data_IF_819765755844
#
_entry.id   IF_819765755844
#
_cell.length_a   1.000
_cell.length_b   1.000
_cell.length_c   1.000
_cell.angle_alpha   90.00
_cell.angle_beta   90.00
_cell.angle_gamma   90.00
#
_symmetry.space_group_name_H-M   'P 1'
#
loop_
_entity.id
_entity.type
_entity.pdbx_description
1 polymer ?
#
# COMPACT_ATOMS: atom_id res chain seq x y z
N UNK A 1 2.74 -5.24 -27.97
CA UNK A 1 1.39 -6.22 -28.22
C UNK A 1 0.14 -5.86 -26.56
N UNK A 2 1.20 -4.37 -26.19
CA UNK A 2 0.53 -4.63 -24.55
C UNK A 2 -0.28 -2.80 -24.66
N UNK A 3 -0.48 -2.76 -25.81
CA UNK A 3 -1.25 -1.14 -26.30
C UNK A 3 -2.99 -1.65 -26.07
N UNK A 4 -3.30 -2.48 -25.74
CA UNK A 4 -4.55 -2.95 -25.95
C UNK A 4 -5.52 -3.35 -24.62
N UNK A 5 -5.07 -3.63 -23.66
CA UNK A 5 -5.38 -3.85 -22.32
C UNK A 5 -6.19 -2.65 -21.04
N UNK A 6 -5.63 -1.40 -21.76
CA UNK A 6 -5.82 -0.05 -21.62
C UNK A 6 -6.69 1.00 -22.26
N UNK A 7 -6.91 0.46 -23.30
CA UNK A 7 -7.22 1.45 -24.54
C UNK A 7 -8.53 2.46 -24.11
N UNK A 8 -9.26 2.23 -22.76
CA UNK A 8 -10.34 3.04 -22.30
C UNK A 8 -10.05 4.48 -20.98
N UNK A 9 -9.10 4.68 -20.69
CA UNK A 9 -9.17 5.06 -19.88
C UNK A 9 -8.49 7.34 -20.48
N UNK A 10 -9.63 7.69 -20.37
CA UNK A 10 -9.05 9.31 -20.75
C UNK A 10 -7.58 9.75 -20.41
N UNK A 11 -6.62 9.95 -20.94
CA UNK A 11 -5.64 10.81 -20.41
C UNK A 11 -5.65 12.74 -20.29
N UNK A 12 -5.61 12.60 -19.34
CA UNK A 12 -5.52 14.42 -18.99
C UNK A 12 -4.28 14.70 -20.21
N UNK A 13 -4.37 15.60 -20.78
CA UNK A 13 -3.26 16.58 -21.53
C UNK A 13 -2.16 16.91 -20.82
N UNK A 14 -1.95 16.75 -19.46
CA UNK A 14 -0.94 16.77 -18.44
C UNK A 14 -0.08 15.41 -17.93
N UNK A 15 -0.06 14.82 -18.51
CA UNK A 15 0.39 13.87 -18.43
C UNK A 15 2.08 13.92 -18.22
N UNK A 16 2.25 14.22 -17.53
CA UNK A 16 4.15 13.89 -17.07
C UNK A 16 4.12 11.94 -17.31
N UNK A 17 4.87 11.37 -17.73
CA UNK A 17 5.39 10.27 -17.74
C UNK A 17 5.68 9.84 -16.41
N UNK A 18 4.84 10.22 -15.47
CA UNK A 18 5.41 9.17 -13.96
C UNK A 18 5.85 7.84 -13.98
N UNK A 19 7.02 7.83 -13.61
CA UNK A 19 7.44 6.08 -13.67
C UNK A 19 6.82 5.29 -13.26
N UNK A 20 6.11 4.73 -13.81
CA UNK A 20 5.28 3.16 -13.25
C UNK A 20 6.52 2.22 -12.92
N UNK A 21 6.49 2.43 -11.39
CA UNK A 21 6.73 1.83 -10.18
C UNK A 21 6.69 0.13 -10.30
N UNK A 22 5.38 -0.73 -10.29
CA UNK A 22 5.52 -1.82 -10.10
C UNK A 22 4.38 -2.25 -11.01
N UNK A 23 4.49 -3.20 -11.72
CA UNK A 23 3.60 -3.94 -12.95
C UNK A 23 3.39 -5.55 -12.41
N UNK A 24 2.18 -6.04 -11.90
CA UNK A 24 2.04 -7.56 -11.70
C UNK A 24 1.08 -7.60 -13.45
N UNK A 25 1.69 -8.68 -13.88
CA UNK A 25 0.90 -8.97 -14.49
C UNK A 25 0.42 -10.72 -14.63
N UNK A 26 -0.79 -11.44 -14.07
CA UNK A 26 -1.41 -12.56 -14.18
C UNK A 26 -0.40 -13.31 -13.54
N UNK A 27 0.09 -12.55 -12.10
CA UNK A 27 0.15 -13.19 -10.98
C UNK A 27 -0.14 -14.49 -10.62
N UNK A 28 0.52 -15.96 -10.47
CA UNK A 28 0.04 -16.60 -10.12
C UNK A 28 1.18 -17.48 -8.91
N UNK A 29 0.77 -17.83 -7.63
CA UNK A 29 1.63 -18.15 -7.08
C UNK A 29 0.76 -19.26 -5.41
N UNK A 30 0.99 -20.38 -5.27
CA UNK A 30 0.64 -21.57 -4.29
C UNK A 30 2.10 -21.84 -3.24
N UNK A 31 1.73 -22.01 -1.82
CA UNK A 31 2.63 -22.84 -1.49
C UNK A 31 2.25 -23.90 -1.10
N UNK A 32 1.24 -24.30 -1.44
CA UNK A 32 1.17 -25.99 -1.54
C UNK A 32 -0.26 -26.16 -2.39
N UNK A 33 0.12 -27.07 -3.45
CA UNK A 33 -0.22 -27.96 -4.53
C UNK A 33 -1.48 -27.65 -4.56
N UNK A 34 -2.69 -27.16 -5.25
CA UNK A 34 -4.17 -26.70 -5.23
C UNK A 34 -4.86 -25.72 -4.33
N UNK A 35 -3.66 -25.26 -3.42
CA UNK A 35 -3.99 -23.75 -2.79
C UNK A 35 -3.66 -22.51 -3.10
N UNK A 36 -4.24 -21.93 -3.90
CA UNK A 36 -3.39 -20.84 -4.49
C UNK A 36 -3.41 -19.38 -3.35
N UNK A 37 -2.61 -19.26 -3.15
CA UNK A 37 -1.89 -17.45 -2.40
C UNK A 37 -2.45 -16.38 -3.29
N UNK A 38 -1.99 -16.26 -4.69
CA UNK A 38 -2.32 -15.65 -5.78
C UNK A 38 -2.90 -15.90 -6.82
N UNK A 39 -4.24 -15.48 -7.47
CA UNK A 39 -4.50 -16.29 -8.67
C UNK A 39 -4.78 -14.95 -9.28
N UNK A 40 -4.29 -14.85 -10.39
CA UNK A 40 -4.69 -13.79 -11.52
C UNK A 40 -4.42 -12.57 -11.49
N UNK A 41 -3.49 -12.19 -11.00
CA UNK A 41 -3.29 -11.03 -9.73
C UNK A 41 -2.76 -9.94 -10.63
N UNK A 42 -3.36 -9.05 -11.44
CA UNK A 42 -3.00 -8.15 -12.31
C UNK A 42 -2.76 -6.52 -11.64
N UNK A 43 -1.83 -6.15 -11.60
CA UNK A 43 -2.22 -4.47 -11.08
C UNK A 43 -0.78 -3.51 -11.72
N UNK A 44 -1.18 -2.26 -11.42
CA UNK A 44 -0.28 -1.10 -11.89
C UNK A 44 -0.54 -0.25 -10.51
N UNK A 45 0.86 -0.19 -10.03
CA UNK A 45 0.97 0.33 -8.66
C UNK A 45 2.05 2.00 -9.08
N UNK A 46 1.77 3.22 -8.84
CA UNK A 46 2.25 4.19 -8.97
C UNK A 46 3.14 4.80 -7.60
N UNK A 47 3.79 5.58 -7.96
CA UNK A 47 4.58 6.22 -6.62
C UNK A 47 3.54 7.11 -5.97
N UNK A 48 3.81 6.40 -4.48
CA UNK A 48 2.86 7.38 -3.24
C UNK A 48 2.80 6.17 -2.26
N UNK A 49 1.95 6.56 -1.58
CA UNK A 49 1.49 5.65 -0.34
C UNK A 49 0.20 4.56 -0.58
N UNK A 50 0.11 3.56 -0.73
CA UNK A 50 -0.64 2.75 -1.06
C UNK A 50 -1.13 1.33 0.03
N UNK A 51 -2.28 2.17 0.54
CA UNK A 51 -3.59 0.68 1.28
C UNK A 51 -3.28 -0.80 0.63
N UNK A 52 -2.59 -1.51 1.26
CA UNK A 52 -2.77 -3.41 0.93
C UNK A 52 -3.78 -3.72 1.50
N UNK A 53 -5.58 -4.02 1.80
CA UNK A 53 -6.85 -4.28 2.25
C UNK A 53 -6.66 -5.55 1.35
N UNK A 54 -7.65 -6.40 2.93
CA UNK A 54 -7.82 -7.98 1.97
C UNK A 54 -8.22 -8.26 4.17
N UNK A 55 -9.09 -9.77 3.87
CA UNK A 55 -9.35 -10.30 4.92
C UNK A 55 -7.14 -10.84 5.32
N UNK A 56 -8.17 -11.78 6.40
CA UNK A 56 -6.89 -12.50 6.57
C UNK A 56 -6.66 -13.56 5.92
N UNK A 57 -5.53 -14.20 5.32
CA UNK A 57 -5.27 -15.03 4.64
C UNK A 57 -6.27 -14.92 2.92
N UNK A 58 -5.91 -13.41 2.78
CA UNK A 58 -6.90 -12.93 1.57
C UNK A 58 -5.06 -13.12 0.25
N UNK A 59 -3.91 -13.44 1.13
CA UNK A 59 -2.46 -13.55 -0.38
C UNK A 59 -2.22 -12.13 0.28
N UNK A 60 -2.12 -10.96 1.45
CA UNK A 60 -1.22 -9.11 1.43
C UNK A 60 -0.65 -9.69 1.74
N UNK A 61 0.55 -10.82 2.57
CA UNK A 61 1.54 -10.97 3.06
C UNK A 61 2.49 -11.71 1.83
N UNK A 62 1.63 -12.80 0.60
CA UNK A 62 2.17 -13.13 -0.37
C UNK A 62 2.35 -12.22 -1.41
N UNK A 63 1.81 -11.58 -1.66
CA UNK A 63 2.18 -10.49 -2.71
C UNK A 63 3.23 -9.22 -1.93
N UNK A 64 3.13 -9.13 -1.21
CA UNK A 64 4.32 -8.23 -0.38
C UNK A 64 6.01 -8.99 -0.78
N UNK A 65 5.55 -10.21 -0.61
CA UNK A 65 6.69 -11.54 -0.88
C UNK A 65 7.42 -11.68 -1.66
N UNK A 66 6.23 -11.46 -3.09
CA UNK A 66 6.69 -11.61 -4.39
C UNK A 66 7.19 -9.57 -4.55
N UNK A 67 6.25 -8.93 -4.53
CA UNK A 67 6.95 -7.59 -5.06
C UNK A 67 8.19 -7.29 -3.98
N UNK A 68 8.80 -8.23 -3.02
CA UNK A 68 10.22 -8.07 -2.78
C UNK A 68 11.01 -9.34 -3.08
N UNK A 69 10.34 -10.07 -3.91
CA UNK A 69 11.17 -10.71 -4.75
C UNK A 69 11.85 -11.92 -3.57
N UNK A 70 11.00 -12.28 -2.33
CA UNK A 70 11.41 -13.22 -1.21
C UNK A 70 10.95 -14.85 -2.26
N UNK A 71 9.82 -14.36 -2.50
CA UNK A 71 8.73 -15.52 -3.31
C UNK A 71 8.81 -15.28 -4.88
N UNK A 72 9.26 -16.27 -5.44
CA UNK A 72 8.92 -16.22 -7.20
C UNK A 72 7.39 -16.34 -7.66
N UNK A 73 7.01 -15.70 -8.34
CA UNK A 73 5.50 -16.32 -8.78
C UNK A 73 5.77 -17.74 -9.70
N UNK A 74 4.85 -18.38 -9.64
CA UNK A 74 4.75 -19.63 -10.42
C UNK A 74 4.01 -19.45 -11.59
N UNK A 75 3.22 -18.62 -12.16
CA UNK A 75 3.39 -18.04 -13.49
C UNK A 75 3.42 -16.22 -12.99
N UNK A 76 3.27 -15.86 -14.65
CA UNK A 76 3.19 -14.34 -14.71
C UNK A 76 4.11 -13.70 -14.24
N UNK A 77 4.41 -12.18 -14.83
CA UNK A 77 5.37 -11.48 -14.49
C UNK A 77 5.27 -10.61 -13.21
N UNK A 78 6.35 -9.72 -12.43
CA UNK A 78 6.52 -9.06 -11.77
C UNK A 78 7.61 -8.25 -12.23
N UNK A 79 7.49 -6.58 -12.23
CA UNK A 79 8.46 -5.71 -12.71
C UNK A 79 8.44 -4.43 -11.89
N UNK A 80 9.94 -4.44 -10.66
CA UNK A 80 9.74 -2.99 -10.12
C UNK A 80 10.49 -2.05 -10.78
N UNK A 81 10.10 -1.25 -10.81
CA UNK A 81 11.33 -0.07 -11.28
C UNK A 81 12.13 -0.63 -12.94
N UNK A 82 11.26 -1.62 -13.71
CA UNK A 82 11.30 -1.89 -14.57
C UNK A 82 12.62 -3.65 -14.63
N UNK A 83 12.94 -3.91 -13.24
CA UNK A 83 13.39 -4.27 -12.72
C UNK A 83 12.38 -5.90 -12.09
N UNK A 84 13.19 -7.53 -12.69
CA UNK A 84 12.29 -8.56 -11.68
C UNK A 84 13.05 -8.68 -10.51
N UNK A 85 11.94 -8.08 -9.36
CA UNK A 85 12.84 -8.25 -8.18
C UNK A 85 13.13 -9.45 -7.43
N UNK A 86 12.88 -10.97 -8.57
CA UNK A 86 13.73 -12.23 -7.82
C UNK A 86 14.67 -12.47 -8.45
N UNK A 87 15.15 -11.04 -9.11
CA UNK A 87 16.68 -11.41 -9.82
C UNK A 87 17.80 -11.25 -8.85
N UNK A 88 18.95 -12.01 -9.01
CA UNK A 88 20.52 -12.06 -8.67
C UNK A 88 21.24 -11.21 -8.72
N UNK A 89 20.89 -9.95 -9.32
CA UNK A 89 21.57 -8.63 -9.33
C UNK A 89 21.31 -7.89 -8.08
N UNK A 90 22.52 -7.63 -7.33
CA UNK A 90 22.11 -6.89 -6.25
C UNK A 90 21.87 -5.58 -6.05
N UNK A 91 22.37 -4.55 -7.32
CA UNK A 91 22.37 -3.13 -7.37
C UNK A 91 20.18 -3.28 -7.67
N UNK A 92 19.70 -4.18 -8.04
CA UNK A 92 17.88 -4.29 -8.10
C UNK A 92 17.06 -4.83 -7.32
N UNK A 93 18.29 -5.79 -6.39
CA UNK A 93 17.59 -5.94 -4.52
C UNK A 93 17.58 -4.92 -3.77
N UNK A 94 18.13 -4.17 -4.09
CA UNK A 94 18.56 -3.08 -3.21
C UNK A 94 17.36 -1.78 -3.83
N UNK A 95 16.79 -2.00 -4.36
CA UNK A 95 15.75 -1.11 -4.70
C UNK A 95 14.33 -1.57 -3.70
N UNK A 96 14.01 -2.27 -3.24
CA UNK A 96 13.09 -2.90 -2.61
C UNK A 96 13.64 -3.29 -1.05
N UNK A 97 12.62 -3.09 -0.06
CA UNK A 97 12.44 -3.56 1.13
C UNK A 97 11.59 -3.69 1.78
N UNK A 98 11.54 -5.14 2.73
CA UNK A 98 9.94 -5.55 3.07
C UNK A 98 10.37 -5.59 4.60
N UNK A 99 9.32 -5.08 5.97
CA UNK A 99 9.07 -5.92 6.51
C UNK A 99 8.12 -6.42 6.64
N UNK A 100 8.23 -7.30 7.36
CA UNK A 100 7.13 -8.44 7.58
C UNK A 100 6.79 -8.31 9.38
N UNK A 101 5.27 -8.88 9.59
CA UNK A 101 4.82 -8.14 11.00
C UNK A 101 5.89 -8.72 12.61
N UNK A 102 6.55 -10.11 11.70
CA UNK A 102 7.30 -10.89 13.14
C UNK A 102 8.42 -10.69 12.63
N UNK A 103 8.97 -9.81 12.00
CA UNK A 103 10.73 -10.04 11.57
C UNK A 103 11.69 -9.48 12.45
N UNK A 104 12.57 -10.14 12.46
CA UNK A 104 13.31 -9.53 13.81
C UNK A 104 15.06 -9.52 13.04
N UNK A 105 15.58 -7.80 13.43
CA UNK A 105 16.80 -7.65 13.22
C UNK A 105 17.99 -8.39 13.60
N UNK A 106 18.31 -8.84 13.31
CA UNK A 106 20.10 -9.75 13.71
C UNK A 106 21.04 -8.67 14.44
N UNK A 107 21.55 -8.67 15.46
CA UNK A 107 22.36 -7.55 16.19
C UNK A 107 22.51 -7.59 17.14
N UNK A 108 23.61 -6.39 17.74
CA UNK A 108 23.38 -6.21 19.45
C UNK A 108 22.14 -4.74 19.65
N UNK A 109 22.22 -3.67 18.75
CA UNK A 109 21.75 -2.75 18.45
C UNK A 109 21.04 -2.43 17.01
N UNK A 110 20.39 -1.49 16.94
CA UNK A 110 19.98 -0.97 15.53
C UNK A 110 21.17 -0.55 14.86
N UNK A 111 21.86 -0.05 15.47
CA UNK A 111 23.12 0.77 15.06
C UNK A 111 24.27 -0.20 14.14
N UNK A 112 24.51 -1.37 15.19
CA UNK A 112 25.37 -2.07 14.70
C UNK A 112 24.34 -3.11 13.65
N UNK A 113 23.40 -3.23 13.72
CA UNK A 113 22.58 -3.44 12.25
C UNK A 113 22.43 -2.89 11.10
N UNK A 114 22.15 -1.86 11.11
CA UNK A 114 21.97 -0.31 10.04
C UNK A 114 23.97 -0.41 9.76
N UNK A 115 24.93 -0.13 10.49
CA UNK A 115 26.53 -0.51 10.23
C UNK A 115 26.35 -1.47 8.74
N UNK A 116 25.99 -2.56 9.19
CA UNK A 116 26.72 -3.98 8.39
C UNK A 116 25.49 -4.06 7.13
N UNK A 117 24.09 -4.12 7.65
CA UNK A 117 22.67 -3.84 6.58
C UNK A 117 22.77 -2.67 5.52
N UNK A 118 23.15 -1.55 5.77
CA UNK A 118 22.92 -0.66 5.04
C UNK A 118 23.69 -0.47 3.92
N UNK A 119 24.82 -1.34 4.09
CA UNK A 119 25.67 -1.17 2.74
C UNK A 119 25.09 -1.88 1.49
N UNK A 120 24.37 -2.49 1.60
CA UNK A 120 23.49 -2.82 0.50
C UNK A 120 22.58 -2.02 -0.48
N UNK A 121 22.05 -0.90 0.40
CA UNK A 121 21.38 0.22 0.00
C UNK A 121 21.97 2.10 -0.02
N UNK A 122 22.84 2.23 -1.46
CA UNK A 122 23.55 3.41 -1.31
C UNK A 122 22.84 4.24 -0.73
N UNK A 123 21.48 4.66 -0.77
CA UNK A 123 20.28 5.81 -0.73
C UNK A 123 19.92 5.43 0.86
N UNK A 124 20.45 5.06 1.72
CA UNK A 124 20.82 5.13 3.11
C UNK A 124 21.12 6.54 3.82
N UNK A 125 19.94 7.24 4.27
CA UNK A 125 20.92 8.26 5.67
C UNK A 125 20.49 7.83 7.00
N UNK A 126 22.00 7.94 7.82
CA UNK A 126 21.61 7.92 9.17
C UNK A 126 21.52 8.65 9.62
N UNK A 127 21.61 10.10 9.52
CA UNK A 127 20.70 11.58 10.08
C UNK A 127 18.95 10.93 10.27
N UNK A 128 18.33 10.69 9.04
CA UNK A 128 16.72 9.98 8.87
C UNK A 128 16.37 9.19 9.99
N UNK A 129 17.68 7.75 9.71
CA UNK A 129 17.48 6.89 11.12
C UNK A 129 17.09 7.75 12.28
N UNK A 130 18.32 8.41 12.62
CA UNK A 130 18.10 9.20 14.01
C UNK A 130 17.47 10.36 14.24
N UNK A 131 16.57 11.12 13.57
CA UNK A 131 15.86 11.65 13.45
C UNK A 131 14.69 11.22 13.40
N UNK A 132 14.32 10.06 12.85
CA UNK A 132 13.10 8.89 13.06
C UNK A 132 13.35 7.94 14.38
N UNK A 133 14.29 7.22 14.67
CA UNK A 133 14.57 7.41 16.15
C UNK A 133 14.11 8.04 17.22
N UNK A 134 14.97 9.05 16.96
CA UNK A 134 14.64 10.25 18.24
C UNK A 134 13.11 10.69 18.49
N UNK A 135 12.22 10.57 17.11
CA UNK A 135 10.56 10.66 17.05
C UNK A 135 10.25 9.79 17.54
N UNK A 136 10.35 8.91 17.75
CA UNK A 136 10.01 7.68 18.96
C UNK A 136 10.48 7.51 20.42
N UNK A 137 11.12 8.37 20.68
CA UNK A 137 11.79 8.37 21.96
C UNK A 137 12.77 7.50 21.99
N UNK A 138 13.94 6.62 20.89
CA UNK A 138 14.57 5.85 21.16
C UNK A 138 15.58 6.38 20.50
N UNK A 139 17.17 6.52 21.43
CA UNK A 139 18.06 6.14 20.62
C UNK A 139 18.75 5.43 19.68
N UNK A 140 18.44 4.09 19.64
CA UNK A 140 19.22 3.63 19.16
C UNK A 140 20.28 2.45 19.00
N UNK A 141 21.09 2.75 20.26
CA UNK A 141 21.76 1.99 20.93
C UNK A 141 21.30 1.07 22.15
N UNK A 142 20.04 1.37 22.27
CA UNK A 142 19.57 0.36 23.53
C UNK A 142 19.59 -1.32 22.57
N UNK A 143 20.32 -2.72 23.80
CA UNK A 143 20.12 -3.74 23.12
C UNK A 143 19.10 -4.20 22.82
N UNK A 144 18.78 -5.03 21.32
CA UNK A 144 17.53 -5.68 20.62
C UNK A 144 16.40 -6.28 21.50
N UNK A 145 17.86 -6.79 22.49
CA UNK A 145 16.92 -8.17 22.95
C UNK A 145 16.30 -7.65 23.99
N UNK A 146 16.60 -6.09 24.17
CA UNK A 146 15.55 -5.88 25.75
C UNK A 146 14.42 -4.81 25.10
N UNK A 147 14.32 -4.94 23.94
CA UNK A 147 12.97 -4.27 23.58
C UNK A 147 11.67 -4.60 23.48
N UNK A 148 11.15 -3.84 23.87
CA UNK A 148 9.49 -4.35 23.93
C UNK A 148 9.29 -4.61 22.13
N UNK A 149 7.97 -5.44 21.90
CA UNK A 149 7.46 -5.74 20.80
C UNK A 149 7.18 -4.11 20.05
N UNK A 150 6.66 -3.42 20.66
CA UNK A 150 6.55 -2.09 19.85
C UNK A 150 7.54 -1.34 19.90
N UNK A 151 8.66 -1.18 20.64
CA UNK A 151 10.06 -0.44 20.34
C UNK A 151 10.77 -1.06 19.26
N UNK A 152 11.25 -2.32 19.16
CA UNK A 152 11.71 -3.12 17.88
C UNK A 152 10.67 -2.92 16.63
N UNK A 153 9.45 -2.74 16.80
CA UNK A 153 8.67 -2.22 15.73
C UNK A 153 9.15 -0.63 15.14
N UNK A 154 9.20 -0.07 16.20
CA UNK A 154 9.69 1.67 15.99
C UNK A 154 11.09 1.64 15.34
N UNK A 155 11.95 0.58 15.83
CA UNK A 155 13.38 0.55 15.49
C UNK A 155 13.61 0.10 13.79
N UNK A 156 12.93 -0.80 13.74
CA UNK A 156 12.58 -1.56 12.09
C UNK A 156 12.18 -0.56 11.33
N UNK A 157 11.19 0.32 12.00
CA UNK A 157 10.11 0.95 10.89
C UNK A 157 11.28 2.60 10.63
N UNK A 158 11.90 2.88 11.72
CA UNK A 158 13.07 4.18 11.40
C UNK A 158 14.11 4.07 10.93
N UNK A 159 14.59 2.58 10.73
CA UNK A 159 15.58 1.79 9.54
C UNK A 159 14.86 2.57 8.15
N UNK A 160 13.54 1.13 8.57
CA UNK A 160 13.54 1.27 6.66
C UNK A 160 13.24 2.31 6.00
N UNK A 161 12.53 3.38 6.78
CA UNK A 161 12.11 4.63 6.24
C UNK A 161 13.50 5.23 5.62
N UNK A 162 14.49 5.20 6.54
CA UNK A 162 16.17 5.35 6.45
C UNK A 162 16.65 5.12 4.71
N UNK A 163 16.41 3.59 4.16
CA UNK A 163 17.29 3.21 3.85
C UNK A 163 16.90 3.95 1.90
N UNK A 164 15.88 4.94 2.06
CA UNK A 164 15.63 5.82 0.89
C UNK A 164 15.39 4.63 -0.47
N UNK A 165 14.92 3.69 0.00
CA UNK A 165 14.58 2.50 -1.40
C UNK A 165 13.46 3.00 -2.06
N UNK A 166 13.31 2.62 -3.44
CA UNK A 166 12.47 2.72 -4.80
C UNK A 166 11.09 2.37 -4.19
N UNK A 167 10.53 0.84 -3.69
CA UNK A 167 9.38 0.32 -3.10
C UNK A 167 9.72 -0.39 -1.31
N UNK A 168 9.04 0.39 -0.61
CA UNK A 168 9.41 0.02 0.51
C UNK A 168 7.64 -0.60 0.87
N UNK A 169 8.38 -2.05 1.43
CA UNK A 169 6.60 -2.68 2.20
C UNK A 169 6.69 -3.05 3.38
N UNK A 170 5.02 -2.39 3.86
CA UNK A 170 5.71 -2.96 4.98
C UNK A 170 4.37 -3.29 5.72
N UNK A 171 4.46 -5.05 6.56
CA UNK A 171 3.39 -5.53 6.98
C UNK A 171 2.93 -5.12 8.18
N UNK A 172 1.90 -4.77 8.51
CA UNK A 172 1.27 -4.36 9.43
C UNK A 172 1.69 -3.69 10.67
N UNK A 173 2.17 -2.33 10.11
CA UNK A 173 3.03 -1.88 10.44
C UNK A 173 2.69 -0.79 11.90
N UNK A 174 1.32 -1.02 12.37
CA UNK A 174 0.65 -0.29 13.35
C UNK A 174 0.38 -1.08 14.56
N UNK A 175 0.84 -2.51 14.33
CA UNK A 175 0.88 -3.52 15.19
C UNK A 175 1.52 -3.77 16.24
N UNK A 176 1.21 -3.58 17.38
CA UNK A 176 1.89 -3.43 19.00
C UNK A 176 1.97 -2.23 19.38
N UNK A 177 1.51 -0.57 18.06
CA UNK A 177 2.18 0.44 18.65
C UNK A 177 0.70 0.99 19.42
N UNK A 178 1.11 1.76 20.81
CA UNK A 178 0.44 3.02 20.83
C UNK A 178 -0.44 3.80 20.56
N UNK A 179 -1.37 5.04 21.12
CA UNK A 179 -1.81 5.51 20.25
C UNK A 179 -1.09 6.69 19.33
N UNK A 180 0.08 7.12 20.75
CA UNK A 180 1.25 8.29 20.46
C UNK A 180 2.04 7.70 19.06
N UNK A 181 2.52 6.58 19.80
CA UNK A 181 3.50 6.04 18.03
C UNK A 181 2.96 5.73 16.68
N UNK A 182 1.49 5.52 16.76
CA UNK A 182 0.99 5.80 15.70
C UNK A 182 0.27 6.80 14.90
N UNK A 183 0.41 7.93 15.74
CA UNK A 183 0.41 9.28 15.15
C UNK A 183 1.91 9.76 14.96
N UNK A 184 3.15 9.47 15.81
CA UNK A 184 4.41 10.08 15.08
C UNK A 184 4.64 8.96 14.11
N UNK A 185 4.23 7.61 13.44
CA UNK A 185 4.06 6.85 12.02
C UNK A 185 3.79 7.51 11.14
N UNK A 186 2.66 7.96 11.28
CA UNK A 186 1.73 8.72 10.52
C UNK A 186 2.62 9.87 9.63
N UNK A 187 3.13 10.81 11.24
CA UNK A 187 3.81 12.11 10.92
C UNK A 187 5.29 11.50 9.72
N UNK A 188 5.93 10.37 10.21
CA UNK A 188 7.36 9.78 10.00
C UNK A 188 7.03 9.39 8.84
N UNK A 189 5.95 8.78 8.05
CA UNK A 189 5.75 8.40 6.52
C UNK A 189 5.62 9.76 5.81
N UNK A 190 4.75 10.38 6.14
CA UNK A 190 4.54 11.83 5.81
C UNK A 190 5.58 12.81 5.09
N UNK A 191 6.41 12.58 5.84
CA UNK A 191 7.60 13.67 5.65
C UNK A 191 8.72 12.60 5.41
N UNK A 192 8.67 11.19 4.93
CA UNK A 192 10.14 10.38 4.78
C UNK A 192 9.97 10.17 2.93
N UNK A 193 8.55 9.93 3.12
CA UNK A 193 8.23 9.33 1.48
C UNK A 193 8.43 10.63 0.32
N UNK A 194 9.21 10.07 -0.62
CA UNK A 194 9.38 10.95 -1.62
C UNK A 194 8.39 10.70 -2.47
N UNK A 195 8.36 11.96 -3.23
CA UNK A 195 7.33 11.98 -4.74
C UNK A 195 7.65 10.68 -5.90
N UNK A 196 8.87 9.97 -5.94
CA UNK A 196 9.11 9.01 -6.62
C UNK A 196 9.71 7.63 -5.97
N UNK A 197 8.77 7.54 -4.55
CA UNK A 197 8.92 6.76 -4.21
C UNK A 197 8.01 5.85 -4.22
N UNK A 198 7.50 4.41 -3.59
CA UNK A 198 6.48 3.66 -3.54
C UNK A 198 6.60 3.13 -2.13
N UNK A 199 5.69 3.14 -1.55
CA UNK A 199 4.97 2.77 0.00
C UNK A 199 3.36 1.63 -0.22
N UNK A 200 4.24 0.76 -0.34
CA UNK A 200 2.74 -0.23 0.20
C UNK A 200 2.34 -0.85 1.60
N UNK A 201 1.64 -0.61 2.58
CA UNK A 201 1.24 -0.64 3.60
C UNK A 201 0.26 -1.78 3.49
N UNK A 202 0.32 -2.98 3.94
CA UNK A 202 -1.07 -3.97 4.38
C UNK A 202 -1.23 -4.14 6.11
N UNK A 203 -2.54 -3.38 6.10
CA UNK A 203 -2.68 -3.31 7.13
C UNK A 203 -4.47 -3.76 7.37
N UNK A 204 -5.14 -4.48 8.52
CA UNK A 204 -6.52 -4.10 8.57
C UNK A 204 -6.91 -3.32 9.66
N UNK A 205 -6.51 -2.46 10.21
CA UNK A 205 -6.53 -1.15 10.73
C UNK A 205 -6.43 0.40 10.01
N UNK A 206 -6.98 0.31 8.77
CA UNK A 206 -7.06 1.65 7.82
C UNK A 206 -6.93 2.53 8.34
N UNK A 207 -7.84 2.61 9.81
CA UNK A 207 -7.88 4.33 10.24
C UNK A 207 -6.58 4.99 10.88
N UNK A 208 -6.00 4.22 11.45
CA UNK A 208 -4.50 4.19 12.03
C UNK A 208 -4.11 5.31 10.67
N UNK A 209 -4.10 5.27 9.60
CA UNK A 209 -3.02 6.05 8.75
C UNK A 209 -3.88 6.36 7.65
N UNK A 210 -5.51 6.50 7.78
CA UNK A 210 -6.10 6.42 6.28
C UNK A 210 -6.11 7.65 6.00
N UNK A 211 -5.73 8.61 6.23
CA UNK A 211 -5.08 10.23 5.54
C UNK A 211 -3.74 10.17 4.59
N UNK A 212 -2.81 9.27 4.42
CA UNK A 212 -1.90 8.85 3.98
C UNK A 212 -2.37 8.24 2.52
N UNK A 213 -2.81 7.70 2.75
CA UNK A 213 -3.17 7.08 1.16
C UNK A 213 -3.72 7.31 0.05
N UNK A 214 -2.90 7.42 -1.11
CA UNK A 214 -2.88 7.98 -2.10
C UNK A 214 -3.63 7.35 -3.00
N UNK A 215 -3.44 6.02 -2.93
CA UNK A 215 -3.99 4.66 -3.36
C UNK A 215 -4.54 3.72 -2.60
N UNK A 216 -4.44 2.46 -3.24
CA UNK A 216 -4.99 1.04 -2.92
C UNK A 216 -5.14 -0.17 -3.80
N UNK A 217 -4.92 -1.24 -3.03
CA UNK A 217 -4.78 -2.49 -3.28
C UNK A 217 -5.80 -3.44 -2.92
N UNK A 218 -7.04 -4.00 -2.99
CA UNK A 218 -7.67 -4.36 -2.49
C UNK A 218 -8.20 -5.89 -3.16
N UNK A 219 -7.72 -7.07 -1.86
CA UNK A 219 -7.76 -8.47 -2.42
C UNK A 219 -9.20 -9.14 -1.59
N UNK A 220 -9.25 -10.29 -2.24
CA UNK A 220 -10.44 -11.26 -1.57
C UNK A 220 -9.77 -12.35 -2.02
N UNK A 221 -9.73 -13.30 -1.36
CA UNK A 221 -9.70 -14.93 -1.89
C UNK A 221 -8.88 -14.97 -2.53
N UNK A 222 -7.26 -14.44 -2.62
CA UNK A 222 -6.62 -14.44 -3.47
C UNK A 222 -6.61 -13.95 -4.73
N UNK A 223 -7.23 -13.36 -4.68
CA UNK A 223 -7.55 -12.39 -6.29
C UNK A 223 -7.19 -10.63 -5.54
N UNK A 224 -7.43 -10.17 -7.10
CA UNK A 224 -7.30 -8.71 -6.83
C UNK A 224 -8.85 -7.93 -6.89
N UNK A 225 -9.20 -7.64 -6.54
CA UNK A 225 -10.68 -6.55 -6.58
C UNK A 225 -10.47 -5.39 -7.10
N UNK A 226 -9.37 -4.52 -6.71
CA UNK A 226 -9.39 -3.46 -7.26
C UNK A 226 -7.96 -2.82 -6.58
N UNK A 227 -7.10 -2.06 -7.51
CA UNK A 227 -6.18 -1.35 -7.46
C UNK A 227 -6.16 0.00 -8.30
N UNK A 228 -5.76 0.89 -7.95
CA UNK A 228 -6.30 2.05 -8.46
C UNK A 228 -5.31 3.78 -7.31
N UNK A 229 -5.30 4.75 -7.62
CA UNK A 229 -4.93 5.73 -7.39
C UNK A 229 -6.85 6.54 -5.91
N UNK A 230 -6.43 7.45 -5.28
CA UNK A 230 -7.56 7.78 -4.58
C UNK A 230 -8.36 9.20 -5.38
N UNK A 231 -7.70 10.13 -6.54
CA UNK A 231 -8.21 10.25 -7.62
C UNK A 231 -9.04 9.73 -8.18
N UNK A 232 -9.03 9.08 -9.05
CA UNK A 232 -9.18 7.93 -9.96
C UNK A 232 -10.93 7.59 -9.21
N UNK A 233 -10.83 7.23 -7.74
CA UNK A 233 -12.04 6.73 -7.54
C UNK A 233 -13.08 8.14 -7.50
N UNK A 234 -12.25 9.25 -6.25
CA UNK A 234 -12.79 10.38 -6.45
C UNK A 234 -13.66 11.01 -7.82
N UNK A 235 -12.87 10.99 -8.73
CA UNK A 235 -13.61 11.81 -9.98
C UNK A 235 -14.62 10.92 -10.37
N UNK A 236 -15.25 9.32 -9.62
CA UNK A 236 -15.97 8.90 -10.33
C UNK A 236 -17.22 8.81 -9.25
N UNK A 237 -16.71 8.58 -7.85
CA UNK A 237 -17.51 8.20 -6.98
C UNK A 237 -17.43 9.38 -5.77
N UNK A 238 -18.97 9.95 -4.94
CA UNK A 238 -18.56 10.97 -4.31
C UNK A 238 -18.75 9.94 -2.95
N UNK A 239 -18.49 10.19 -1.41
CA UNK A 239 -18.39 9.70 -0.05
C UNK A 239 -18.65 10.86 0.52
N UNK A 240 -20.15 10.54 0.96
CA UNK A 240 -21.00 11.22 1.69
C UNK A 240 -21.42 10.56 2.74
N UNK A 241 -21.61 11.63 4.04
CA UNK A 241 -21.90 11.13 5.56
C UNK A 241 -23.46 11.87 5.87
N UNK A 242 -24.42 11.38 6.17
CA UNK A 242 -25.73 12.00 6.25
C UNK A 242 -26.49 11.87 7.59
N UNK A 243 -27.29 12.40 7.86
CA UNK A 243 -28.30 12.06 9.17
C UNK A 243 -29.48 11.01 8.82
N UNK A 244 -29.52 10.89 7.63
CA UNK A 244 -30.86 10.18 7.01
C UNK A 244 -30.60 9.14 5.75
N UNK A 245 -31.23 8.15 5.38
CA UNK A 245 -31.21 7.45 4.28
C UNK A 245 -31.52 8.47 3.13
N UNK A 246 -30.48 8.57 1.91
CA UNK A 246 -30.24 8.79 0.98
C UNK A 246 -31.20 7.86 -0.19
N UNK A 247 -31.73 8.61 -1.09
CA UNK A 247 -31.97 7.64 -2.18
C UNK A 247 -31.19 7.80 -3.23
N UNK A 248 -31.40 6.55 -4.59
CA UNK A 248 -30.00 6.85 -5.52
C UNK A 248 -28.50 6.64 -5.31
N UNK A 249 -28.55 6.03 -3.90
CA UNK A 249 -26.91 5.36 -3.95
C UNK A 249 -26.74 4.56 -3.97
N UNK A 250 -25.15 4.04 -4.31
CA UNK A 250 -24.57 2.67 -5.18
C UNK A 250 -25.03 1.69 -3.72
N UNK A 251 -23.80 2.52 -2.91
CA UNK A 251 -23.86 1.94 -1.69
C UNK A 251 -24.00 2.31 -0.21
N UNK A 252 -24.31 1.97 0.64
CA UNK A 252 -24.70 2.15 2.48
C UNK A 252 -24.71 2.24 3.51
N UNK A 253 -24.25 2.03 4.48
CA UNK A 253 -23.65 1.72 5.85
C UNK A 253 -24.36 2.85 6.83
N UNK A 254 -24.84 2.00 8.16
CA UNK A 254 -24.86 2.54 8.98
C UNK A 254 -24.12 2.73 10.11
N UNK A 255 -23.20 3.98 10.69
CA UNK A 255 -22.72 3.88 12.00
C UNK A 255 -22.68 5.16 12.80
N UNK A 256 -22.69 4.59 14.19
CA UNK A 256 -23.23 5.50 15.12
C UNK A 256 -24.22 6.39 14.55
N UNK A 257 -25.51 6.08 14.16
CA UNK A 257 -26.35 6.61 13.89
C UNK A 257 -26.27 7.38 12.27
N UNK A 258 -25.31 7.28 12.04
CA UNK A 258 -25.31 8.19 10.67
C UNK A 258 -25.38 7.15 9.28
N UNK A 259 -25.26 7.93 8.20
CA UNK A 259 -25.88 6.72 7.02
C UNK A 259 -24.04 6.81 6.47
N UNK A 260 -23.31 6.43 6.13
CA UNK A 260 -22.00 6.69 5.09
C UNK A 260 -22.44 6.16 3.84
N UNK A 261 -22.37 7.07 2.67
CA UNK A 261 -23.03 6.16 1.45
C UNK A 261 -21.96 6.66 0.29
N UNK A 262 -22.18 5.95 -0.83
CA UNK A 262 -21.23 5.73 -1.87
C UNK A 262 -21.99 6.51 -3.13
N UNK A 263 -21.82 7.35 -3.92
CA UNK A 263 -22.93 7.58 -5.43
C UNK A 263 -21.67 8.17 -5.88
N UNK A 264 -22.56 7.80 -7.42
CA UNK A 264 -21.75 8.53 -8.64
C UNK A 264 -21.30 9.71 -8.35
N UNK A 265 -20.14 10.33 -8.72
CA UNK A 265 -19.50 12.08 -8.21
C UNK A 265 -20.51 12.91 -9.02
N UNK A 266 -20.96 13.61 -9.01
CA UNK A 266 -21.93 14.88 -9.40
C UNK A 266 -20.70 16.13 -9.63
N UNK A 267 -19.74 16.36 -9.30
CA UNK A 267 -19.06 17.16 -9.60
C UNK A 267 -18.54 17.99 -8.28
N UNK A 268 -18.90 17.32 -7.24
CA UNK A 268 -18.58 17.83 -5.72
C UNK A 268 -17.06 16.97 -5.33
N UNK A 269 -15.98 17.83 -5.12
CA UNK A 269 -14.67 17.17 -4.73
C UNK A 269 -14.72 16.35 -3.43
N UNK A 270 -15.36 15.15 -3.20
CA UNK A 270 -15.21 14.13 -1.38
C UNK A 270 -13.76 13.38 -1.65
N UNK A 271 -13.53 13.19 -0.52
CA UNK A 271 -12.79 12.95 -0.03
C UNK A 271 -13.40 11.22 -0.06
N UNK A 272 -12.05 10.15 -0.50
CA UNK A 272 -12.56 8.89 -0.34
C UNK A 272 -12.54 8.51 1.07
N UNK A 273 -13.57 7.45 1.63
CA UNK A 273 -13.00 6.48 3.07
C UNK A 273 -12.72 5.22 1.97
N UNK A 274 -11.46 4.79 2.64
CA UNK A 274 -11.01 3.37 2.27
C UNK A 274 -11.83 1.99 2.65
N UNK A 275 -12.39 2.28 4.07
CA UNK A 275 -12.84 1.70 4.77
C UNK A 275 -14.43 1.54 4.46
N UNK A 276 -15.13 2.50 3.63
CA UNK A 276 -16.52 2.24 2.98
C UNK A 276 -16.20 1.54 1.96
N UNK A 277 -15.11 1.88 1.24
CA UNK A 277 -14.96 1.49 -0.22
C UNK A 277 -14.68 -0.19 -0.30
N UNK A 278 -14.04 -0.24 0.90
CA UNK A 278 -13.57 -2.01 1.10
C UNK A 278 -14.73 -2.22 1.07
N UNK A 279 -15.30 -2.05 2.44
CA UNK A 279 -16.83 -2.78 2.69
C UNK A 279 -17.60 -2.82 1.36
N UNK A 280 -18.08 -1.89 0.44
CA UNK A 280 -18.64 -1.88 -0.77
C UNK A 280 -18.37 -2.84 -1.73
N UNK A 281 -17.01 -2.83 -2.13
CA UNK A 281 -15.95 -3.89 -3.03
C UNK A 281 -16.60 -5.55 -2.14
N UNK A 282 -16.93 -5.86 -1.05
CA UNK A 282 -16.91 -6.42 0.08
C UNK A 282 -18.76 -7.04 -0.11
N UNK A 283 -19.42 -5.97 -0.69
CA UNK A 283 -21.04 -5.92 -0.51
C UNK A 283 -21.59 -6.78 -2.19
N UNK A 284 -22.93 -7.02 -2.49
CA UNK A 284 -23.61 -7.37 -3.13
C UNK A 284 -23.84 -6.40 -4.34
N UNK A 285 -22.98 -5.18 -4.40
CA UNK A 285 -23.11 -3.82 -4.75
C UNK A 285 -21.66 -3.73 -5.36
N UNK A 286 -20.80 -4.31 -5.60
CA UNK A 286 -19.42 -4.61 -6.04
C UNK A 286 -19.67 -4.47 -7.59
N UNK A 287 -20.31 -4.88 -8.36
CA UNK A 287 -20.17 -4.45 -9.82
C UNK A 287 -20.97 -3.49 -9.73
N UNK A 288 -22.26 -2.79 -9.61
CA UNK A 288 -22.40 -1.81 -9.78
C UNK A 288 -21.20 -0.55 -9.46
N UNK A 289 -20.33 -0.92 -8.75
CA UNK A 289 -19.25 0.11 -8.19
C UNK A 289 -18.54 0.18 -9.14
N UNK A 290 -18.19 -1.02 -9.60
CA UNK A 290 -17.03 -1.36 -10.07
C UNK A 290 -17.60 -0.85 -11.75
N UNK A 291 -18.74 -0.94 -12.33
CA UNK A 291 -19.21 -0.69 -13.41
C UNK A 291 -19.27 0.89 -13.80
N UNK A 292 -19.14 2.21 -12.46
CA UNK A 292 -19.45 3.18 -12.10
C UNK A 292 -17.48 3.73 -12.72
N UNK A 293 -17.16 2.92 -12.09
CA UNK A 293 -15.79 3.30 -12.30
C UNK A 293 -14.89 2.87 -13.33
N UNK A 294 -15.34 1.89 -14.25
CA UNK A 294 -14.87 1.66 -15.42
C UNK A 294 -15.58 2.53 -16.12
N UNK A 295 -16.87 3.37 -16.38
CA UNK A 295 -17.17 3.85 -17.07
C UNK A 295 -16.22 5.39 -17.84
N UNK A 296 -16.52 5.55 -18.98
CA UNK A 296 -15.88 6.71 -19.30
C UNK A 296 -15.79 7.91 -18.88
N UNK A 297 -15.60 8.82 -18.44
CA UNK A 297 -15.71 9.74 -17.68
C UNK A 297 -17.21 10.75 -18.98
N UNK A 298 -17.74 11.60 -18.14
CA UNK A 298 -18.72 11.94 -19.02
C UNK A 298 -17.90 13.31 -19.59
N UNK A 299 -17.66 13.08 -21.27
CA UNK A 299 -16.97 14.26 -21.97
C UNK A 299 -17.74 15.71 -21.64
N UNK A 300 -16.79 16.35 -21.13
CA UNK A 300 -16.72 18.15 -20.62
C UNK A 300 -17.00 18.53 -21.77
N UNK A 301 -18.75 18.76 -21.77
CA UNK A 301 -19.23 19.63 -23.24
C UNK A 301 -18.61 20.81 -22.63
N UNK A 302 -17.99 21.15 -23.79
CA UNK A 302 -17.23 22.43 -24.03
C UNK A 302 -18.27 23.95 -24.26
#
# INVERSE_FOLDING_TARGET
MWHALYAGMPRSPYFLILPIVVILDKIQFSYTKGFPALSDVSARIEPGIHLLAGENGAGKTTLLRVLSGIVTPSSGTCSVYDSNPACDIPSERGKTFLIEDNMEFPGKTIHDFAKMHSRFYPSFSPLLMAENLKAFGLSGFEPMKNLSYGNKKKTQIAYALALGVELLLLDEPTNGLDIESKAILKSILARSVKDNQTVVIATHTVADLENLFEGAIMMQGSKLLFAGLEEDVVSRLAFTVTSSPQPGVLYSETNLGKYLNISEAEGDETRIDWRLFYSALHSEKRDDILTVLNSNPPLEND
#
